data_IF_280754228724
#
_entry.id   IF_280754228724
#
_cell.length_a   1.000
_cell.length_b   1.000
_cell.length_c   1.000
_cell.angle_alpha   90.00
_cell.angle_beta   90.00
_cell.angle_gamma   90.00
#
_symmetry.space_group_name_H-M   'P 1'
#
loop_
_entity.id
_entity.type
_entity.pdbx_description
1 polymer ?
#
# COMPACT_ATOMS: atom_id res chain seq x y z
N UNK A 1 -12.07 -7.75 15.94
CA UNK A 1 -11.19 -7.66 15.08
C UNK A 1 -10.46 -6.57 15.38
N UNK A 2 -8.92 -6.62 15.50
CA UNK A 2 -7.69 -5.23 15.86
C UNK A 2 -7.92 -4.89 14.37
N UNK A 3 -7.45 -3.62 14.91
CA UNK A 3 -7.08 -2.92 13.61
C UNK A 3 -5.94 -3.31 12.75
N UNK A 4 -4.71 -3.85 13.79
CA UNK A 4 -3.74 -4.81 12.66
C UNK A 4 -4.40 -6.10 12.13
N UNK A 5 -5.18 -7.05 12.88
CA UNK A 5 -5.90 -7.58 11.74
C UNK A 5 -6.81 -7.34 10.49
N UNK A 6 -7.17 -6.33 10.54
CA UNK A 6 -7.97 -5.52 9.47
C UNK A 6 -6.73 -5.12 8.50
N UNK A 7 -5.41 -4.43 8.33
CA UNK A 7 -5.19 -4.38 7.54
C UNK A 7 -3.88 -5.57 7.02
N UNK A 8 -3.65 -6.73 8.30
CA UNK A 8 -3.14 -8.03 7.78
C UNK A 8 -4.44 -8.60 6.57
N UNK A 9 -5.32 -8.75 7.00
CA UNK A 9 -6.17 -9.35 5.69
C UNK A 9 -5.89 -8.42 4.96
N UNK A 10 -5.84 -7.30 4.39
CA UNK A 10 -6.00 -6.74 3.54
C UNK A 10 -4.53 -6.56 2.50
N UNK A 11 -3.28 -6.58 3.23
CA UNK A 11 -2.10 -7.35 3.02
C UNK A 11 -1.96 -8.70 2.76
N UNK A 12 -2.40 -9.51 2.54
CA UNK A 12 -2.21 -10.76 2.21
C UNK A 12 -3.26 -11.08 0.74
N UNK A 13 -4.32 -10.09 1.03
CA UNK A 13 -5.19 -9.78 -0.50
C UNK A 13 -4.45 -9.61 -1.64
N UNK A 14 -4.19 -7.70 -1.10
CA UNK A 14 -3.56 -6.93 -1.62
C UNK A 14 -1.81 -6.92 -2.23
N UNK A 15 -1.07 -7.06 -1.50
CA UNK A 15 -0.19 -7.07 -1.36
C UNK A 15 0.76 -7.70 -2.01
N UNK A 16 0.15 -9.28 -1.11
CA UNK A 16 1.04 -10.69 -1.73
C UNK A 16 0.39 -10.90 -2.89
N UNK A 17 -1.51 -11.41 -2.57
CA UNK A 17 -1.93 -11.94 -3.37
C UNK A 17 -2.50 -10.96 -5.05
N UNK A 18 -2.35 -9.86 -4.58
CA UNK A 18 -2.22 -8.72 -6.11
C UNK A 18 -3.95 -9.16 -6.64
N UNK A 19 -4.94 -9.27 -5.82
CA UNK A 19 -6.28 -9.55 -5.61
C UNK A 19 -6.75 -7.65 -5.18
N UNK A 20 -6.71 -6.99 -5.80
CA UNK A 20 -6.81 -5.60 -5.82
C UNK A 20 -8.64 -5.45 -5.70
N UNK A 21 -9.57 -5.72 -6.42
CA UNK A 21 -10.75 -5.41 -6.42
C UNK A 21 -11.49 -6.22 -5.10
N UNK A 22 -11.12 -7.05 -4.68
CA UNK A 22 -11.59 -8.13 -3.78
C UNK A 22 -10.95 -7.62 -2.05
N UNK A 23 -9.50 -6.86 -2.20
CA UNK A 23 -8.92 -6.55 -0.83
C UNK A 23 -9.77 -5.36 -0.76
N UNK A 24 -9.76 -4.41 -1.99
CA UNK A 24 -10.65 -2.99 -1.43
C UNK A 24 -12.08 -3.15 -1.15
N UNK A 25 -12.70 -4.08 -1.74
CA UNK A 25 -13.97 -4.43 -1.45
C UNK A 25 -14.65 -4.94 -0.20
N UNK A 26 -13.57 -5.88 0.05
CA UNK A 26 -13.31 -6.70 1.66
C UNK A 26 -13.64 -5.67 2.98
N UNK A 27 -12.00 -4.90 2.66
CA UNK A 27 -11.38 -4.02 3.82
C UNK A 27 -11.56 -2.78 3.96
N UNK A 28 -11.91 -1.89 2.48
CA UNK A 28 -11.87 -0.87 2.28
C UNK A 28 -13.00 0.06 2.23
N UNK A 29 -13.58 0.97 2.84
CA UNK A 29 -15.10 1.57 2.78
C UNK A 29 -15.22 2.16 1.45
N UNK A 30 -16.44 2.56 1.27
CA UNK A 30 -16.54 3.11 -0.19
C UNK A 30 -15.73 4.50 -0.13
N UNK A 31 -16.35 5.11 0.76
CA UNK A 31 -16.30 6.51 0.90
C UNK A 31 -14.66 6.84 1.31
N UNK A 32 -13.55 6.42 0.88
CA UNK A 32 -12.05 6.04 1.49
C UNK A 32 -11.88 7.82 1.35
N UNK A 33 -11.56 8.44 2.39
CA UNK A 33 -10.22 9.34 2.27
C UNK A 33 -9.43 9.04 1.88
N UNK A 34 -8.93 10.21 0.94
CA UNK A 34 -7.80 9.64 0.33
C UNK A 34 -6.74 11.38 0.39
N UNK A 35 -5.34 10.70 0.49
CA UNK A 35 -4.21 12.02 0.49
C UNK A 35 -3.41 11.60 -0.41
N UNK A 36 -3.29 10.52 -1.20
CA UNK A 36 -2.53 10.39 -2.06
C UNK A 36 -2.90 11.79 -3.09
N UNK A 37 -1.76 12.68 -3.69
CA UNK A 37 -1.69 13.99 -4.06
C UNK A 37 -2.74 13.39 -5.77
N UNK A 38 -2.50 12.16 -6.04
CA UNK A 38 -3.01 11.97 -7.45
C UNK A 38 -3.87 11.42 -7.72
N UNK A 39 -4.83 11.11 -6.72
CA UNK A 39 -6.31 10.22 -6.88
C UNK A 39 -7.42 11.34 -5.65
N UNK A 40 -8.65 10.97 -6.29
CA UNK A 40 -9.21 11.69 -5.50
C UNK A 40 -10.24 10.36 -4.33
N UNK A 41 -10.78 11.37 -3.89
CA UNK A 41 -11.41 10.13 -2.77
C UNK A 41 -12.75 9.42 -3.25
N UNK A 42 -12.82 8.20 -2.41
CA UNK A 42 -13.48 7.01 -2.65
C UNK A 42 -12.90 5.85 -3.26
N UNK A 43 -12.89 4.38 -2.60
CA UNK A 43 -11.83 3.18 -2.98
C UNK A 43 -12.32 3.05 -4.59
N UNK A 44 -13.05 3.12 -5.49
CA UNK A 44 -13.12 2.78 -7.35
C UNK A 44 -12.12 3.37 -7.76
N UNK A 45 -11.88 4.67 -6.91
CA UNK A 45 -10.96 5.14 -8.12
C UNK A 45 -9.40 4.69 -8.34
N UNK A 46 -9.15 4.29 -6.74
CA UNK A 46 -7.93 3.25 -6.40
C UNK A 46 -7.69 1.79 -7.17
N UNK A 47 -9.22 1.42 -6.57
CA UNK A 47 -8.81 0.56 -7.64
C UNK A 47 -8.90 0.27 -9.17
N UNK A 48 -9.43 1.31 -9.53
CA UNK A 48 -9.10 1.41 -11.62
C UNK A 48 -7.62 1.75 -11.27
N UNK A 49 -6.68 2.55 -10.63
CA UNK A 49 -5.58 2.95 -10.67
C UNK A 49 -4.53 1.89 -10.53
N UNK A 50 -5.17 0.99 -9.24
CA UNK A 50 -4.33 -0.07 -8.96
C UNK A 50 -4.19 -1.53 -10.22
N UNK A 51 -5.57 -1.99 -10.66
CA UNK A 51 -5.71 -2.53 -11.49
C UNK A 51 -4.88 -2.42 -12.78
N UNK A 52 -4.77 -1.09 -13.38
CA UNK A 52 -4.24 -0.68 -14.60
C UNK A 52 -2.82 -1.08 -14.24
N UNK A 53 -2.23 -0.27 -13.03
CA UNK A 53 -0.93 -0.90 -12.74
C UNK A 53 -0.58 -1.97 -12.92
N UNK A 54 -0.99 -3.16 -12.25
CA UNK A 54 -1.21 -4.18 -12.15
C UNK A 54 -0.78 -5.04 -13.62
N UNK A 55 -1.79 -4.68 -14.62
CA UNK A 55 -1.74 -5.07 -15.65
C UNK A 55 -0.63 -4.88 -16.54
N UNK A 56 -0.08 -3.26 -16.49
CA UNK A 56 0.88 -2.68 -17.31
C UNK A 56 2.14 -3.54 -16.89
N UNK A 57 2.31 -3.50 -15.45
CA UNK A 57 3.57 -4.29 -14.75
C UNK A 57 3.46 -5.54 -14.04
N UNK A 58 3.07 -6.54 -14.79
CA UNK A 58 2.47 -7.91 -14.16
C UNK A 58 3.38 -8.84 -13.29
N UNK A 59 4.46 -8.03 -13.44
CA UNK A 59 5.39 -8.50 -12.66
C UNK A 59 5.96 -8.26 -11.26
N UNK A 60 5.08 -6.59 -11.23
CA UNK A 60 5.27 -5.62 -10.22
C UNK A 60 5.32 -6.50 -8.52
N UNK A 61 6.04 -6.27 -7.70
CA UNK A 61 6.71 -7.07 -6.97
C UNK A 61 6.64 -5.82 -5.17
N UNK A 62 5.86 -6.37 -4.40
CA UNK A 62 5.66 -5.66 -2.98
C UNK A 62 6.86 -6.47 -2.03
N UNK A 63 7.49 -6.09 -1.51
CA UNK A 63 8.37 -6.44 -0.38
C UNK A 63 7.73 -5.48 0.80
N UNK A 64 7.41 -6.36 1.44
CA UNK A 64 6.90 -5.57 2.94
C UNK A 64 8.32 -6.38 3.89
N UNK A 65 8.45 -5.03 4.33
CA UNK A 65 9.30 -5.07 5.62
C UNK A 65 9.46 -4.57 7.26
N UNK A 66 8.08 -3.59 7.53
CA UNK A 66 7.63 -3.71 8.81
C UNK A 66 6.47 -3.37 8.55
N UNK A 67 5.37 -4.10 9.27
CA UNK A 67 4.10 -3.44 9.50
C UNK A 67 4.04 -2.66 11.21
N UNK A 68 3.32 -1.31 11.39
CA UNK A 68 3.52 -0.93 12.83
C UNK A 68 2.13 0.00 12.65
N UNK A 69 1.59 -0.71 14.34
CA UNK A 69 0.33 -0.14 14.65
C UNK A 69 0.23 0.72 15.83
N UNK A 70 -0.44 1.59 15.92
CA UNK A 70 -1.00 2.44 16.56
C UNK A 70 -1.97 3.26 17.18
N UNK A 71 -2.61 2.75 17.99
CA UNK A 71 -4.68 3.01 18.25
C UNK A 71 -5.34 2.75 16.99
N UNK A 72 -5.67 3.36 16.24
CA UNK A 72 -6.29 3.63 15.14
C UNK A 72 -5.64 3.34 13.58
N UNK A 73 -4.26 3.29 13.65
CA UNK A 73 -3.16 3.79 12.73
C UNK A 73 -2.24 2.43 12.42
N UNK A 74 -2.11 2.02 11.43
CA UNK A 74 -1.11 1.02 10.07
C UNK A 74 -0.44 1.58 9.75
N UNK A 75 1.23 2.10 9.44
CA UNK A 75 1.74 1.93 8.79
C UNK A 75 2.30 0.81 8.13
N UNK A 76 2.51 0.22 7.19
CA UNK A 76 3.42 -0.56 5.83
C UNK A 76 4.51 0.33 5.37
N UNK A 77 5.64 0.03 5.77
CA UNK A 77 6.55 0.19 4.44
C UNK A 77 7.26 -1.27 4.05
N UNK A 78 7.37 -1.13 2.54
CA UNK A 78 7.86 -1.60 1.49
C UNK A 78 8.45 -1.50 0.77
N UNK A 79 8.72 -2.18 0.13
CA UNK A 79 9.77 -1.74 -1.25
C UNK A 79 8.28 -2.09 -2.51
N UNK A 80 8.28 -0.89 -3.92
CA UNK A 80 7.84 -1.62 -4.91
C UNK A 80 8.36 -1.39 -6.16
N UNK A 81 8.72 -2.55 -6.73
CA UNK A 81 9.65 -2.72 -7.73
C UNK A 81 8.66 -3.00 -9.14
N UNK A 82 9.01 -2.64 -10.50
CA UNK A 82 8.18 -3.08 -11.46
C UNK A 82 8.73 -4.76 -12.35
N UNK A 83 9.51 -4.57 -12.11
CA UNK A 83 10.09 -5.85 -11.96
C UNK A 83 11.62 -6.29 -10.97
N UNK A 84 11.96 -7.70 -10.73
CA UNK A 84 13.56 -7.82 -9.73
C UNK A 84 14.51 -6.83 -9.95
N UNK A 85 14.43 -6.59 -11.62
CA UNK A 85 15.83 -5.82 -11.59
C UNK A 85 15.50 -4.30 -11.29
N UNK A 86 14.44 -3.45 -11.33
CA UNK A 86 14.02 -2.23 -11.08
C UNK A 86 14.43 -2.09 -9.85
N UNK A 87 15.21 -0.51 -9.64
CA UNK A 87 15.33 0.12 -8.03
C UNK A 87 13.91 0.29 -6.96
N UNK A 88 12.62 0.59 -8.43
CA UNK A 88 11.90 1.16 -7.79
C UNK A 88 11.77 2.13 -6.77
N UNK A 89 10.48 1.88 -5.93
CA UNK A 89 10.53 2.99 -4.64
C UNK A 89 9.93 2.52 -3.07
N UNK A 90 11.01 3.00 -2.37
CA UNK A 90 10.47 2.91 -1.21
C UNK A 90 9.11 3.69 -0.68
N UNK A 91 8.14 3.16 -0.13
CA UNK A 91 6.81 3.40 0.10
C UNK A 91 6.35 2.98 1.29
N UNK A 92 5.87 3.86 2.07
CA UNK A 92 5.09 3.63 3.41
C UNK A 92 3.81 4.67 2.83
N UNK A 93 2.50 3.51 3.70
CA UNK A 93 1.33 3.49 3.69
C UNK A 93 0.80 3.45 4.93
N UNK A 94 -0.59 4.23 4.99
CA UNK A 94 -1.13 4.70 6.01
C UNK A 94 -1.89 4.62 6.15
N UNK A 95 -2.52 3.58 7.37
CA UNK A 95 -4.08 3.83 6.99
C UNK A 95 -4.73 3.88 8.48
N UNK A 96 -5.71 4.44 8.47
CA UNK A 96 -6.63 4.55 9.55
C UNK A 96 -8.04 3.61 9.38
N UNK A 97 -8.55 2.98 10.79
CA UNK A 97 -8.88 1.85 10.62
C UNK A 97 -10.42 2.88 11.48
N UNK A 98 -11.84 2.13 11.00
CA UNK A 98 -12.55 2.07 11.94
C UNK A 98 -13.57 1.34 11.37
N UNK A 99 -14.31 0.96 12.93
CA UNK A 99 -15.52 -0.25 12.23
C UNK A 99 -15.18 -1.39 11.10
N UNK A 100 -13.82 -1.90 11.41
CA UNK A 100 -13.40 -2.71 10.87
C UNK A 100 -12.95 -2.61 9.24
N UNK A 101 -12.78 -1.40 8.84
CA UNK A 101 -12.77 -1.02 7.60
C UNK A 101 -11.07 0.38 7.55
N UNK A 102 -10.65 0.24 6.50
CA UNK A 102 -9.89 1.22 6.05
C UNK A 102 -10.73 2.18 6.10
N UNK A 103 -10.56 3.67 6.02
CA UNK A 103 -11.56 4.53 5.80
C UNK A 103 -10.92 5.97 5.41
N UNK A 104 -9.40 6.04 5.86
CA UNK A 104 -8.46 7.08 5.29
C UNK A 104 -6.99 6.50 4.86
N UNK A 105 -6.36 6.90 4.23
CA UNK A 105 -5.05 6.41 3.30
C UNK A 105 -4.41 7.71 3.30
N UNK A 106 -2.92 7.62 3.70
CA UNK A 106 -1.72 8.79 3.30
C UNK A 106 -0.29 7.74 2.49
N UNK A 107 0.23 8.54 1.93
CA UNK A 107 1.27 7.59 1.43
C UNK A 107 2.60 8.57 1.95
N UNK A 108 4.00 7.76 1.77
CA UNK A 108 4.91 8.87 0.93
C UNK A 108 6.07 7.44 0.48
N UNK A 109 6.24 8.58 -0.93
CA UNK A 109 6.67 7.52 -2.28
C UNK A 109 8.51 8.16 -2.05
N UNK A 110 9.50 7.51 -2.37
CA UNK A 110 10.55 7.96 -2.68
C UNK A 110 11.09 6.66 -3.70
N UNK A 111 12.12 7.49 -4.85
CA UNK A 111 12.82 6.87 -5.58
C UNK A 111 14.08 6.44 -4.73
N UNK A 112 14.18 4.89 -4.89
CA UNK A 112 15.10 4.19 -4.83
C UNK A 112 16.52 4.89 -5.32
N UNK A 113 17.05 5.74 -5.03
CA UNK A 113 18.76 6.08 -5.99
C UNK A 113 19.80 4.86 -5.96
N UNK A 114 20.07 4.81 -7.46
CA UNK A 114 21.38 4.00 -7.53
C UNK A 114 22.71 4.16 -7.37
N UNK A 115 22.62 5.42 -6.26
CA UNK A 115 24.09 5.29 -5.33
C UNK A 115 23.11 6.18 -4.04
N UNK A 116 23.77 5.95 -2.56
CA UNK A 116 23.54 6.58 -1.19
C UNK A 116 25.16 6.44 -0.94
N UNK A 117 24.99 7.89 0.47
CA UNK A 117 26.12 8.12 1.05
C UNK A 117 26.05 7.53 2.00
N UNK A 118 25.50 6.21 2.05
CA UNK A 118 26.28 5.25 3.60
C UNK A 118 25.53 3.63 3.18
N UNK A 119 25.74 2.97 3.41
CA UNK A 119 25.92 1.19 3.15
C UNK A 119 24.78 1.13 3.60
N UNK A 120 23.82 1.43 4.22
CA UNK A 120 22.03 0.90 4.88
C UNK A 120 21.26 1.40 3.80
N UNK A 121 20.52 0.21 3.63
CA UNK A 121 19.20 0.13 3.07
C UNK A 121 18.18 1.13 3.06
N UNK A 122 17.68 1.55 2.17
CA UNK A 122 16.14 2.25 2.77
C UNK A 122 15.02 1.77 3.61
N UNK A 123 15.45 0.89 3.87
CA UNK A 123 14.28 -0.97 4.51
C UNK A 123 14.55 -1.30 5.77
#
# INVERSE_FOLDING_TARGET
>A
MSVLEVVDRFIDLFYRKKEVRQAFESWVHPDYIQHKPTLPDGRDAVINFLEKLLERYPERIFTIYRVIASDDLVAVHYHSQATPEDLGFAVVDIFRVEDCRMVEHWDVVQPVPEQSANDNTMF
#
